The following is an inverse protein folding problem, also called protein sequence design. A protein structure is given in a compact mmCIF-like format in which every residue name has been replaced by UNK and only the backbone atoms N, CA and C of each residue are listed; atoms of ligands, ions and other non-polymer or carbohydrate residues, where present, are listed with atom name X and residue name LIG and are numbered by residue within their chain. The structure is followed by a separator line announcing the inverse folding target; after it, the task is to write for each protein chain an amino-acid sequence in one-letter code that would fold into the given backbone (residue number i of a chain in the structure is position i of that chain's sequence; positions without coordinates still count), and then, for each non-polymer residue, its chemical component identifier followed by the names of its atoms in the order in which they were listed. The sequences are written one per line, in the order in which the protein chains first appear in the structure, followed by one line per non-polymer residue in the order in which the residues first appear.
data_IF_324057600947
#
_entry.id   IF_324057600947
#
_cell.length_a   1.000
_cell.length_b   1.000
_cell.length_c   1.000
_cell.angle_alpha   90.00
_cell.angle_beta   90.00
_cell.angle_gamma   90.00
#
_symmetry.space_group_name_H-M   'P 1'
#
loop_
_entity.id
_entity.type
_entity.pdbx_description
1 polymer ?
#
# COMPACT_ATOMS: atom_id res chain seq x y z
N UNK A 1 19.51 -11.97 11.21
CA UNK A 1 20.76 -11.87 11.21
C UNK A 1 20.84 -12.30 12.97
N UNK A 2 21.03 -10.75 13.96
CA UNK A 2 21.63 -10.70 15.50
C UNK A 2 20.98 -11.67 16.58
N UNK A 3 19.74 -11.64 16.29
CA UNK A 3 18.25 -12.57 16.98
C UNK A 3 17.62 -13.32 16.80
N UNK A 4 18.19 -13.64 15.42
CA UNK A 4 17.42 -15.03 15.06
C UNK A 4 17.50 -16.34 15.07
N UNK A 5 19.18 -16.87 15.73
CA UNK A 5 19.51 -18.24 15.92
C UNK A 5 19.12 -18.78 17.46
N UNK A 6 18.92 -17.50 18.16
CA UNK A 6 17.67 -18.36 19.37
C UNK A 6 16.21 -18.59 19.28
N UNK A 7 15.98 -18.65 17.98
CA UNK A 7 14.29 -19.02 17.71
C UNK A 7 14.85 -19.70 16.28
N UNK A 8 16.18 -20.33 16.42
CA UNK A 8 16.03 -21.60 15.15
C UNK A 8 15.94 -20.56 13.32
N UNK A 9 16.07 -19.35 13.37
CA UNK A 9 16.28 -18.48 11.71
C UNK A 9 17.76 -18.65 12.04
N UNK A 10 18.17 -19.06 11.00
CA UNK A 10 19.47 -19.45 10.23
C UNK A 10 19.48 -18.07 9.17
N UNK A 11 21.13 -17.76 8.67
CA UNK A 11 21.38 -16.86 7.35
C UNK A 11 22.45 -17.80 6.44
N UNK A 12 22.41 -18.41 5.68
CA UNK A 12 23.07 -18.55 4.85
C UNK A 12 23.53 -17.91 3.71
N UNK A 13 24.60 -16.86 3.15
CA UNK A 13 25.23 -15.89 2.66
C UNK A 13 26.50 -16.40 1.69
N UNK A 14 25.99 -15.85 0.69
CA UNK A 14 27.38 -15.82 -0.54
C UNK A 14 27.50 -14.60 -0.68
N UNK A 15 29.43 -14.32 -0.77
CA UNK A 15 29.57 -13.40 -1.59
C UNK A 15 30.38 -13.23 -2.35
N UNK A 16 31.17 -12.12 -3.29
CA UNK A 16 32.36 -12.81 -4.31
C UNK A 16 33.83 -12.67 -3.71
N UNK A 17 33.50 -11.49 -2.34
CA UNK A 17 34.41 -10.66 -1.65
C UNK A 17 33.76 -10.52 -0.52
N UNK A 18 34.77 -10.95 0.77
CA UNK A 18 34.44 -10.47 2.35
C UNK A 18 34.23 -9.27 2.27
N UNK A 19 34.71 -8.32 1.74
CA UNK A 19 34.34 -6.51 1.43
C UNK A 19 33.12 -5.93 1.54
N UNK A 20 32.54 -6.85 0.53
CA UNK A 20 30.99 -7.13 0.36
C UNK A 20 29.93 -7.24 1.61
N UNK A 21 30.35 -7.60 2.25
CA UNK A 21 29.38 -8.32 3.76
C UNK A 21 29.83 -7.00 4.56
N UNK A 22 28.64 -6.05 5.59
CA UNK A 22 29.29 -5.33 6.03
C UNK A 22 29.52 -6.09 7.17
N UNK A 23 30.52 -5.58 8.41
CA UNK A 23 31.06 -5.58 9.37
C UNK A 23 29.80 -6.14 10.21
N UNK A 24 29.14 -5.18 11.27
CA UNK A 24 28.00 -5.43 11.54
C UNK A 24 27.08 -6.91 11.65
N UNK A 25 27.35 -7.35 9.98
CA UNK A 25 26.63 -8.63 9.89
C UNK A 25 27.67 -10.02 9.81
N UNK A 26 28.93 -9.57 9.29
CA UNK A 26 29.87 -10.52 9.13
C UNK A 26 30.13 -10.94 10.72
N UNK A 27 29.93 -10.47 12.36
CA UNK A 27 30.03 -10.97 13.60
C UNK A 27 29.36 -11.85 13.69
N UNK A 28 28.08 -12.15 13.20
CA UNK A 28 26.99 -12.84 13.56
C UNK A 28 27.47 -14.42 12.43
N UNK A 29 28.38 -14.36 11.58
CA UNK A 29 28.69 -15.21 10.64
C UNK A 29 29.60 -15.94 11.01
N UNK A 30 29.20 -17.11 11.94
CA UNK A 30 30.05 -17.85 12.96
C UNK A 30 30.70 -19.07 12.02
N UNK A 31 29.94 -19.97 10.87
CA UNK A 31 30.46 -20.89 10.52
C UNK A 31 30.79 -19.51 8.59
N UNK A 32 31.78 -20.21 8.44
CA UNK A 32 32.95 -19.51 7.14
C UNK A 32 33.59 -20.05 6.28
N UNK A 33 32.93 -20.50 5.00
CA UNK A 33 34.04 -21.42 4.19
C UNK A 33 34.08 -20.10 2.76
N UNK A 34 35.86 -20.39 2.79
CA UNK A 34 36.34 -19.27 1.77
C UNK A 34 36.61 -20.41 0.98
N UNK A 35 36.13 -19.77 -0.48
CA UNK A 35 36.96 -20.45 -1.66
C UNK A 35 37.97 -19.64 -2.28
N UNK A 36 38.92 -20.40 -3.34
CA UNK A 36 39.55 -19.65 -3.98
C UNK A 36 38.98 -18.04 -3.61
N UNK A 37 39.86 -17.63 -3.60
CA UNK A 37 39.47 -15.62 -4.04
C UNK A 37 40.25 -15.14 -5.22
N UNK A 38 40.08 -13.92 -5.70
CA UNK A 38 40.66 -13.41 -6.84
C UNK A 38 41.66 -12.81 -6.92
N UNK A 39 41.65 -11.85 -4.91
CA UNK A 39 42.78 -11.52 -4.27
C UNK A 39 42.86 -12.36 -3.41
N UNK A 40 44.22 -12.72 -3.17
CA UNK A 40 44.29 -13.55 -1.97
C UNK A 40 44.87 -12.70 -0.41
N UNK A 41 44.81 -11.53 -0.79
CA UNK A 41 44.74 -10.56 -0.04
C UNK A 41 43.68 -10.40 1.16
N UNK A 42 42.56 -10.85 0.17
CA UNK A 42 41.16 -10.11 0.58
C UNK A 42 40.55 -11.62 1.63
N UNK A 43 41.45 -12.53 1.50
CA UNK A 43 40.91 -13.70 2.48
C UNK A 43 40.85 -12.72 4.07
N UNK A 44 40.01 -13.36 4.43
CA UNK A 44 40.02 -13.34 6.24
C UNK A 44 39.93 -14.43 6.94
N UNK A 45 40.85 -15.67 6.59
CA UNK A 45 41.35 -16.68 7.10
C UNK A 45 42.48 -16.94 7.64
N UNK A 46 43.01 -17.08 6.55
CA UNK A 46 44.64 -16.91 6.53
C UNK A 46 45.49 -16.65 4.81
N UNK A 47 45.85 -15.55 4.83
CA UNK A 47 46.47 -15.14 3.26
C UNK A 47 47.39 -16.24 2.80
N UNK A 48 48.33 -16.56 3.60
CA UNK A 48 49.29 -17.32 2.84
C UNK A 48 48.84 -18.91 2.65
N UNK A 49 47.64 -19.66 3.42
CA UNK A 49 46.91 -20.83 2.72
C UNK A 49 46.18 -19.88 1.57
N UNK A 50 45.21 -18.79 1.38
CA UNK A 50 44.51 -18.79 0.43
C UNK A 50 45.36 -18.36 -1.01
N UNK A 51 46.61 -18.50 -0.79
CA UNK A 51 47.58 -18.09 -1.64
C UNK A 51 47.72 -19.93 -2.87
N UNK A 52 47.61 -20.50 -1.59
CA UNK A 52 48.16 -21.99 -1.94
C UNK A 52 46.76 -22.34 -2.49
N UNK A 53 45.81 -21.91 -2.27
CA UNK A 53 44.64 -22.51 -2.62
C UNK A 53 44.28 -22.87 -4.34
N UNK A 54 44.14 -23.65 -5.00
CA UNK A 54 44.47 -23.81 -6.16
C UNK A 54 43.54 -23.00 -7.31
N UNK A 55 43.78 -22.60 -8.12
CA UNK A 55 43.77 -21.70 -9.68
C UNK A 55 43.04 -23.00 -10.39
N UNK A 56 41.23 -22.28 -10.97
CA UNK A 56 41.05 -23.66 -11.80
C UNK A 56 40.20 -24.79 -11.37
N UNK A 57 39.93 -24.77 -10.37
CA UNK A 57 39.62 -25.92 -9.03
C UNK A 57 38.71 -25.98 -8.70
N UNK A 58 37.71 -25.60 -9.27
CA UNK A 58 36.25 -25.09 -8.19
C UNK A 58 35.96 -26.07 -7.09
N UNK A 59 35.32 -25.23 -6.04
CA UNK A 59 34.90 -26.04 -5.07
C UNK A 59 35.92 -26.29 -3.85
N UNK A 60 37.49 -25.94 -4.13
CA UNK A 60 38.26 -26.04 -3.20
C UNK A 60 38.14 -24.69 -2.88
N UNK A 61 38.68 -24.56 -1.77
CA UNK A 61 38.71 -23.35 -0.08
C UNK A 61 39.59 -23.79 0.69
N UNK A 62 39.04 -23.37 1.88
CA UNK A 62 39.74 -22.91 3.18
C UNK A 62 38.80 -22.90 4.02
N UNK A 63 38.88 -23.71 5.43
CA UNK A 63 38.33 -23.76 6.29
C UNK A 63 39.00 -22.83 7.75
N UNK A 64 38.32 -22.18 8.47
CA UNK A 64 38.19 -21.26 9.61
C UNK A 64 39.59 -22.25 10.51
N UNK A 65 39.53 -23.47 10.63
CA UNK A 65 41.10 -24.24 11.18
C UNK A 65 42.07 -24.02 10.07
N UNK A 66 42.07 -23.26 8.64
CA UNK A 66 43.52 -23.26 7.92
C UNK A 66 43.51 -24.20 7.09
N UNK A 67 42.80 -25.16 7.08
CA UNK A 67 42.66 -26.76 6.31
C UNK A 67 42.26 -26.42 4.35
N UNK A 68 42.57 -26.99 3.36
CA UNK A 68 42.02 -26.85 2.63
C UNK A 68 40.98 -28.16 2.62
N UNK A 69 40.08 -27.55 2.06
CA UNK A 69 38.73 -28.12 1.77
C UNK A 69 38.33 -28.28 0.02
N UNK A 70 37.29 -29.94 -0.11
CA UNK A 70 36.82 -29.79 -1.59
C UNK A 70 35.19 -29.91 -1.21
N UNK A 71 34.31 -28.72 -1.66
CA UNK A 71 32.98 -28.91 -1.61
C UNK A 71 33.14 -29.93 -2.68
N UNK A 72 31.54 -30.84 -1.55
CA UNK A 72 30.77 -32.20 -2.66
C UNK A 72 29.99 -31.38 -3.52
N UNK A 73 30.07 -32.56 -4.28
CA UNK A 73 28.39 -32.41 -5.33
C UNK A 73 27.54 -32.57 -5.12
N UNK A 74 26.43 -31.28 -5.21
CA UNK A 74 24.91 -32.34 -4.31
C UNK A 74 24.50 -33.24 -5.89
N UNK A 75 24.91 -34.57 -5.59
CA UNK A 75 24.11 -35.69 -6.23
C UNK A 75 24.20 -36.81 -5.66
N UNK A 76 23.72 -38.14 -5.88
CA UNK A 76 23.02 -39.35 -5.44
C UNK A 76 23.30 -40.69 -5.62
N UNK A 77 23.50 -40.29 -6.78
CA UNK A 77 23.92 -41.09 -8.64
C UNK A 77 25.57 -41.70 -8.36
N UNK A 78 26.33 -41.89 -7.13
CA UNK A 78 27.85 -42.04 -7.39
C UNK A 78 28.93 -41.59 -8.01
N UNK A 79 28.81 -40.74 -8.78
CA UNK A 79 29.74 -40.08 -9.92
C UNK A 79 30.46 -38.99 -8.89
N UNK A 80 31.67 -38.76 -8.78
CA UNK A 80 32.32 -37.89 -8.17
C UNK A 80 32.48 -36.53 -8.76
N UNK A 81 32.41 -36.29 -10.10
CA UNK A 81 32.48 -35.15 -10.67
C UNK A 81 31.20 -33.59 -11.01
N UNK A 82 31.56 -33.23 -11.79
CA UNK A 82 31.06 -32.10 -11.89
C UNK A 82 29.74 -32.12 -13.35
N UNK A 83 29.92 -33.09 -14.33
CA UNK A 83 29.49 -33.57 -15.32
C UNK A 83 28.18 -33.49 -14.95
N UNK A 84 27.29 -33.05 -15.77
CA UNK A 84 25.82 -32.97 -15.93
C UNK A 84 25.01 -32.40 -14.31
N UNK A 85 25.85 -31.76 -13.85
CA UNK A 85 25.33 -31.15 -12.51
C UNK A 85 24.27 -30.90 -12.24
N UNK A 86 23.25 -30.02 -13.82
CA UNK A 86 22.10 -29.56 -13.20
C UNK A 86 21.10 -31.13 -13.43
N UNK A 87 21.40 -32.04 -14.12
CA UNK A 87 20.60 -33.34 -13.91
C UNK A 87 20.37 -33.64 -12.59
N UNK A 88 21.77 -34.35 -12.49
CA UNK A 88 22.16 -34.94 -10.71
C UNK A 88 21.39 -33.97 -9.72
N UNK A 89 21.37 -33.14 -9.51
CA UNK A 89 21.33 -32.34 -8.98
C UNK A 89 19.29 -32.23 -8.89
N UNK A 90 18.93 -32.06 -9.95
CA UNK A 90 17.27 -32.11 -9.98
C UNK A 90 16.88 -33.78 -9.82
N UNK A 91 17.54 -34.89 -10.11
CA UNK A 91 17.50 -35.89 -10.26
C UNK A 91 17.09 -36.46 -8.09
N UNK A 92 18.33 -35.72 -7.80
CA UNK A 92 18.38 -35.33 -5.98
C UNK A 92 17.19 -35.13 -5.62
N UNK A 93 16.91 -33.52 -6.25
CA UNK A 93 15.71 -32.99 -5.63
C UNK A 93 14.33 -33.72 -5.99
N UNK A 94 14.63 -34.61 -6.92
CA UNK A 94 13.07 -35.48 -7.07
C UNK A 94 12.76 -36.87 -6.29
N UNK A 95 14.40 -37.57 -5.78
CA UNK A 95 14.34 -38.40 -4.83
C UNK A 95 14.11 -37.77 -3.44
N UNK A 96 14.15 -37.38 -2.95
CA UNK A 96 13.85 -36.11 -1.94
C UNK A 96 12.43 -35.84 -1.60
N UNK A 97 11.93 -35.30 -3.06
CA UNK A 97 10.62 -35.30 -2.97
C UNK A 97 9.85 -36.64 -2.79
N UNK A 98 10.39 -36.99 -3.52
CA UNK A 98 9.04 -38.37 -3.47
C UNK A 98 9.43 -39.30 -1.99
N UNK A 99 10.47 -39.28 -1.19
CA UNK A 99 10.43 -39.56 0.07
C UNK A 99 9.82 -38.72 0.94
N UNK A 100 9.10 -37.65 0.82
CA UNK A 100 8.69 -36.49 1.74
C UNK A 100 6.91 -36.57 1.65
N UNK A 101 6.77 -37.45 3.09
CA UNK A 101 5.13 -37.72 2.68
C UNK A 101 4.38 -36.56 3.43
N UNK A 102 5.38 -35.38 4.20
CA UNK A 102 4.56 -34.77 4.78
C UNK A 102 4.52 -33.00 4.03
N UNK A 103 3.46 -32.35 4.62
CA UNK A 103 3.93 -30.75 3.90
C UNK A 103 5.16 -29.97 3.70
N UNK A 104 5.53 -29.43 2.31
CA UNK A 104 6.54 -29.15 2.22
C UNK A 104 6.89 -27.57 2.67
N UNK A 105 7.78 -27.38 2.70
CA UNK A 105 8.36 -25.69 3.40
C UNK A 105 6.55 -24.43 3.01
N UNK A 106 6.42 -23.78 3.96
CA UNK A 106 5.33 -23.13 3.95
C UNK A 106 6.38 -21.96 2.66
N UNK A 107 4.96 -21.73 1.71
CA UNK A 107 5.61 -20.73 0.93
C UNK A 107 5.82 -19.12 1.67
N UNK A 108 6.27 -18.34 0.83
CA UNK A 108 6.15 -17.42 1.07
C UNK A 108 4.95 -16.49 0.59
N UNK A 109 4.23 -15.90 1.66
CA UNK A 109 2.80 -14.92 1.55
C UNK A 109 3.19 -14.04 0.36
N UNK A 110 2.94 -13.68 -0.34
CA UNK A 110 3.11 -12.82 -1.43
C UNK A 110 1.83 -11.62 -1.05
N UNK A 111 1.70 -10.54 -1.27
CA UNK A 111 0.78 -9.43 -1.64
C UNK A 111 -0.23 -9.77 -2.81
N UNK A 112 -1.30 -10.25 -2.68
CA UNK A 112 -2.09 -11.06 -3.80
C UNK A 112 -2.31 -10.35 -5.14
N UNK A 113 -2.28 -10.58 -6.46
CA UNK A 113 -2.53 -9.59 -7.59
C UNK A 113 -4.09 -8.83 -7.13
N UNK A 114 -5.10 -9.51 -6.96
CA UNK A 114 -6.48 -9.33 -6.86
C UNK A 114 -7.14 -10.03 -5.61
N UNK A 115 -7.51 -8.70 -4.20
CA UNK A 115 -8.21 -9.07 -3.00
C UNK A 115 -9.49 -9.04 -3.34
N UNK A 116 -10.28 -10.33 -2.97
CA UNK A 116 -11.64 -9.76 -3.43
C UNK A 116 -12.03 -9.09 -1.91
N UNK A 117 -13.15 -8.47 -1.68
CA UNK A 117 -13.78 -7.49 -1.31
C UNK A 117 -13.77 -8.25 0.11
N UNK A 118 -14.58 -9.57 0.09
CA UNK A 118 -15.32 -10.15 1.10
C UNK A 118 -13.72 -10.94 2.06
N UNK A 119 -12.74 -10.60 1.34
CA UNK A 119 -11.68 -10.97 2.53
C UNK A 119 -10.94 -9.78 3.50
N UNK A 120 -11.64 -8.75 2.99
CA UNK A 120 -11.92 -7.61 4.36
C UNK A 120 -12.63 -7.49 5.07
N UNK A 121 -12.30 -7.22 6.40
CA UNK A 121 -13.11 -7.07 7.54
C UNK A 121 -14.46 -5.94 7.32
N UNK A 122 -15.86 -6.45 7.07
CA UNK A 122 -16.59 -5.69 6.89
C UNK A 122 -16.61 -4.53 8.14
N UNK A 123 -17.49 -3.79 7.14
CA UNK A 123 -16.99 -1.68 7.96
C UNK A 123 -17.59 -1.60 9.31
N UNK A 124 -18.30 -2.92 10.16
CA UNK A 124 -18.81 -2.97 11.96
C UNK A 124 -17.90 -4.00 12.64
N UNK A 125 -16.91 -4.78 11.24
CA UNK A 125 -16.11 -5.55 12.41
C UNK A 125 -14.78 -5.10 13.43
N UNK A 126 -14.29 -3.83 12.69
CA UNK A 126 -13.44 -2.63 14.08
C UNK A 126 -13.39 -1.45 13.75
N UNK A 127 -14.93 -0.93 14.70
CA UNK A 127 -15.58 0.30 14.43
C UNK A 127 -14.34 1.14 15.28
N UNK A 128 -13.50 0.66 15.93
CA UNK A 128 -12.67 2.34 16.26
C UNK A 128 -11.30 2.37 15.23
N UNK A 129 -11.67 1.57 14.17
CA UNK A 129 -10.41 1.62 13.57
C UNK A 129 -10.73 2.04 11.70
N UNK A 130 -11.62 2.82 11.66
CA UNK A 130 -12.22 2.94 10.27
C UNK A 130 -12.67 1.71 9.80
N UNK A 131 -12.68 1.96 8.56
CA UNK A 131 -13.01 0.90 7.27
C UNK A 131 -12.12 0.26 6.70
N UNK A 132 -11.77 -1.02 6.35
CA UNK A 132 -10.68 -1.77 5.85
C UNK A 132 -10.99 -1.62 4.26
N UNK A 133 -10.03 -1.01 3.71
CA UNK A 133 -10.12 -0.95 1.81
C UNK A 133 -8.83 -1.82 1.81
N UNK A 134 -7.58 -2.29 2.16
CA UNK A 134 -7.02 -3.29 1.59
C UNK A 134 -6.04 -3.72 2.52
N UNK A 135 -5.02 -4.73 2.12
CA UNK A 135 -3.72 -5.45 2.81
C UNK A 135 -2.60 -4.18 2.10
N UNK A 136 -1.67 -4.29 3.25
CA UNK A 136 -0.12 -4.18 3.76
C UNK A 136 1.14 -5.42 3.05
N UNK A 137 1.91 -4.86 2.38
CA UNK A 137 2.79 -5.94 2.14
C UNK A 137 3.71 -6.26 3.37
N UNK A 138 3.85 -5.55 4.22
CA UNK A 138 4.28 -5.65 5.35
C UNK A 138 4.30 -6.94 5.97
N UNK A 139 3.03 -6.74 6.56
CA UNK A 139 2.52 -7.83 7.25
C UNK A 139 0.88 -8.54 6.59
N UNK A 140 0.90 -8.30 5.41
CA UNK A 140 -0.42 -9.03 4.96
C UNK A 140 -1.58 -8.62 5.52
N UNK A 141 -1.83 -7.40 6.87
CA UNK A 141 -2.74 -7.55 7.29
C UNK A 141 -3.66 -6.04 6.68
N UNK A 142 -4.56 -5.96 7.49
CA UNK A 142 -6.19 -5.17 7.06
C UNK A 142 -5.97 -3.50 7.14
N UNK A 143 -5.71 -2.91 6.29
CA UNK A 143 -5.07 -1.59 6.52
C UNK A 143 -6.46 -0.54 6.35
N UNK A 144 -6.83 0.15 7.30
CA UNK A 144 -8.34 1.03 7.40
C UNK A 144 -7.72 2.27 7.35
N UNK A 145 -9.36 3.02 6.86
CA UNK A 145 -9.48 4.48 6.66
C UNK A 145 -10.20 4.49 7.94
N UNK A 146 -10.14 5.62 8.86
CA UNK A 146 -11.09 6.62 9.79
C UNK A 146 -11.57 8.09 9.87
N UNK A 147 -12.24 7.74 9.15
CA UNK A 147 -13.11 9.41 8.60
C UNK A 147 -13.73 10.02 10.08
N UNK A 148 -13.65 9.62 11.08
CA UNK A 148 -13.62 10.35 12.13
C UNK A 148 -13.10 11.19 12.70
N UNK A 149 -11.16 10.55 12.43
CA UNK A 149 -10.32 11.53 12.50
C UNK A 149 -9.80 12.26 11.13
N UNK A 150 -9.73 11.45 10.30
CA UNK A 150 -9.08 12.39 9.42
C UNK A 150 -10.24 12.33 8.00
N UNK A 151 -10.79 13.31 7.68
CA UNK A 151 -12.05 14.12 6.65
C UNK A 151 -11.69 13.88 5.11
N UNK A 152 -10.50 13.28 5.35
CA UNK A 152 -10.08 14.19 3.27
C UNK A 152 -9.55 12.44 3.09
N UNK A 153 -10.09 12.07 2.13
CA UNK A 153 -9.11 10.65 1.27
C UNK A 153 -8.88 10.76 0.07
N UNK A 154 -8.04 10.78 -0.69
CA UNK A 154 -7.17 11.27 -1.81
C UNK A 154 -7.39 9.79 -2.67
N UNK A 155 -7.94 9.64 -3.84
CA UNK A 155 -7.22 8.46 -4.86
C UNK A 155 -6.64 9.57 -6.14
N UNK A 156 -5.19 8.67 -5.89
CA UNK A 156 -4.34 9.16 -7.24
C UNK A 156 -4.32 7.67 -8.16
N UNK A 157 -4.51 7.95 -9.29
CA UNK A 157 -3.94 6.76 -10.43
C UNK A 157 -4.61 6.98 -11.92
N UNK A 158 -3.87 6.70 -12.73
CA UNK A 158 -4.16 6.45 -14.31
C UNK A 158 -5.68 6.07 -14.31
N UNK A 159 -6.13 5.96 -15.81
CA UNK A 159 -7.04 4.97 -16.54
C UNK A 159 -6.53 3.54 -15.42
N UNK A 160 -8.10 2.92 -15.61
CA UNK A 160 -7.91 1.42 -14.91
C UNK A 160 -6.75 1.01 -13.86
N UNK A 161 -6.29 1.69 -13.18
CA UNK A 161 -5.47 1.84 -11.82
C UNK A 161 -6.45 1.18 -10.69
N UNK A 162 -7.74 1.13 -10.61
CA UNK A 162 -8.69 0.94 -9.77
C UNK A 162 -9.37 2.19 -8.76
N UNK A 163 -9.02 3.59 -9.22
CA UNK A 163 -9.61 4.07 -8.76
C UNK A 163 -11.48 4.24 -8.17
N UNK A 164 -12.17 4.29 -9.44
CA UNK A 164 -13.72 3.73 -9.40
C UNK A 164 -13.46 2.63 -8.80
N UNK A 165 -13.09 1.74 -8.35
CA UNK A 165 -13.12 0.12 -7.91
C UNK A 165 -13.31 0.97 -6.38
N UNK A 166 -12.00 1.46 -5.97
CA UNK A 166 -11.98 1.97 -4.60
C UNK A 166 -13.01 2.94 -4.06
N UNK A 167 -13.97 3.51 -5.23
CA UNK A 167 -14.69 4.43 -4.40
C UNK A 167 -15.74 3.82 -4.06
N UNK A 168 -16.03 2.68 -5.00
CA UNK A 168 -17.07 1.40 -4.77
C UNK A 168 -16.80 0.78 -3.76
N UNK A 169 -15.79 0.20 -3.36
CA UNK A 169 -15.48 -0.58 -1.82
C UNK A 169 -15.61 0.31 -0.77
N UNK A 170 -14.96 1.87 -0.36
CA UNK A 170 -15.41 2.69 0.28
C UNK A 170 -16.88 3.22 0.69
N UNK A 171 -17.26 3.21 -0.50
CA UNK A 171 -18.90 3.39 -0.47
C UNK A 171 -19.49 2.31 0.18
N UNK A 172 -19.42 0.84 -0.17
CA UNK A 172 -20.04 -0.21 0.43
C UNK A 172 -20.07 -0.74 2.09
N UNK A 173 -18.37 -0.28 2.75
CA UNK A 173 -18.23 -0.19 3.36
C UNK A 173 -18.63 0.75 4.21
N UNK A 174 -18.78 1.95 3.76
CA UNK A 174 -19.33 3.00 4.61
C UNK A 174 -20.86 2.80 5.74
N UNK A 175 -21.76 2.06 3.99
CA UNK A 175 -23.03 2.28 3.90
C UNK A 175 -23.61 0.51 4.99
N UNK A 176 -22.47 -0.69 4.94
CA UNK A 176 -22.41 -1.43 5.98
C UNK A 176 -22.15 -1.09 7.39
N UNK A 177 -21.64 -0.24 7.42
CA UNK A 177 -20.84 0.48 8.77
C UNK A 177 -21.96 1.38 9.54
N UNK A 178 -22.56 2.51 8.59
CA UNK A 178 -23.86 3.60 9.25
C UNK A 178 -25.19 3.53 8.62
N UNK A 179 -25.90 3.26 9.24
CA UNK A 179 -27.15 3.41 8.81
C UNK A 179 -27.57 4.77 8.10
N UNK A 180 -28.77 4.74 6.90
CA UNK A 180 -28.89 5.79 6.04
C UNK A 180 -29.13 7.11 6.37
N UNK A 181 -30.11 7.34 8.27
CA UNK A 181 -29.84 8.38 8.75
C UNK A 181 -28.81 9.19 9.36
N UNK A 182 -27.65 8.25 9.17
CA UNK A 182 -26.46 8.71 10.22
C UNK A 182 -25.79 8.89 8.80
N UNK A 183 -25.76 8.36 7.73
CA UNK A 183 -24.59 8.60 6.92
C UNK A 183 -25.37 8.42 5.27
N UNK A 184 -24.95 9.66 4.59
CA UNK A 184 -25.23 10.16 3.37
C UNK A 184 -24.26 10.68 2.43
N UNK A 185 -24.69 10.08 1.11
CA UNK A 185 -23.97 10.69 0.31
C UNK A 185 -23.93 11.09 -0.96
N UNK A 186 -22.97 11.74 -1.12
CA UNK A 186 -23.43 13.66 -2.12
C UNK A 186 -21.61 12.84 -3.47
N UNK A 187 -22.33 11.84 -4.37
CA UNK A 187 -21.39 11.42 -5.70
C UNK A 187 -21.45 12.06 -6.66
N UNK A 188 -20.52 12.64 -7.07
CA UNK A 188 -20.38 13.65 -8.58
C UNK A 188 -19.57 12.39 -8.83
N UNK A 189 -20.14 11.87 -10.32
CA UNK A 189 -19.57 11.02 -11.52
C UNK A 189 -20.11 10.93 -12.85
N UNK A 190 -18.74 11.95 -13.40
CA UNK A 190 -18.63 11.74 -14.45
C UNK A 190 -19.22 11.36 -15.91
N UNK A 191 -18.29 9.92 -15.50
CA UNK A 191 -18.57 8.60 -16.36
C UNK A 191 -19.10 8.06 -15.91
N UNK A 192 -20.45 7.80 -14.98
CA UNK A 192 -21.20 7.17 -14.51
C UNK A 192 -20.71 5.77 -13.82
N UNK A 193 -19.17 5.56 -13.44
CA UNK A 193 -18.22 4.97 -12.92
C UNK A 193 -18.83 4.03 -11.65
N UNK A 194 -19.69 5.10 -10.81
CA UNK A 194 -20.32 4.77 -9.41
C UNK A 194 -21.96 4.46 -9.83
N UNK A 195 -22.51 4.36 -10.60
CA UNK A 195 -23.97 3.64 -10.89
C UNK A 195 -24.80 2.74 -9.97
N UNK A 196 -25.61 2.43 -8.95
CA UNK A 196 -26.20 2.33 -8.17
C UNK A 196 -25.50 1.23 -7.24
N UNK A 197 -24.16 2.22 -7.17
CA UNK A 197 -23.12 1.44 -5.89
C UNK A 197 -23.83 1.97 -4.64
N UNK A 198 -24.54 3.12 -4.53
CA UNK A 198 -24.81 3.45 -3.24
C UNK A 198 -26.50 3.42 -3.00
N UNK A 199 -27.01 2.83 -1.96
CA UNK A 199 -27.96 2.50 -1.95
C UNK A 199 -29.10 4.09 -1.34
N UNK A 200 -30.21 3.89 -1.94
CA UNK A 200 -31.49 4.74 -2.03
C UNK A 200 -31.49 5.28 -0.50
N UNK A 201 -31.17 4.43 0.62
CA UNK A 201 -31.56 4.78 1.59
C UNK A 201 -30.45 5.77 2.32
N UNK A 202 -29.35 5.86 1.54
CA UNK A 202 -27.94 6.47 1.87
C UNK A 202 -27.39 7.79 0.93
N UNK A 203 -27.71 7.12 -0.17
CA UNK A 203 -28.23 8.08 -1.52
C UNK A 203 -28.81 10.15 -0.97
N UNK A 204 -28.22 10.77 -0.96
CA UNK A 204 -28.94 12.13 -1.00
C UNK A 204 -28.58 12.73 -2.47
N UNK A 205 -27.60 12.71 -3.49
CA UNK A 205 -27.53 13.27 -4.48
C UNK A 205 -26.60 12.69 -5.49
N UNK A 206 -26.72 12.38 -6.61
CA UNK A 206 -26.29 11.96 -7.33
C UNK A 206 -26.01 13.00 -8.87
N UNK A 207 -25.17 13.23 -9.55
CA UNK A 207 -24.26 14.14 -10.10
C UNK A 207 -23.70 13.70 -11.65
N UNK A 208 -24.31 13.46 -12.18
CA UNK A 208 -23.96 12.70 -13.50
C UNK A 208 -22.84 13.92 -14.73
N UNK A 209 -23.17 15.20 -14.14
CA UNK A 209 -22.69 16.38 -15.56
C UNK A 209 -22.11 17.20 -14.44
N UNK A 210 -21.24 18.10 -15.20
CA UNK A 210 -20.58 19.33 -14.34
C UNK A 210 -21.68 20.62 -14.02
N UNK A 211 -22.15 20.95 -15.27
CA UNK A 211 -23.54 21.96 -15.40
C UNK A 211 -24.18 22.52 -14.12
N UNK A 212 -24.86 21.24 -13.48
CA UNK A 212 -25.41 21.20 -11.99
C UNK A 212 -24.77 21.18 -10.82
N UNK A 213 -23.18 21.56 -10.95
CA UNK A 213 -22.42 21.00 -9.70
C UNK A 213 -22.31 22.39 -8.90
N UNK A 214 -22.72 23.34 -9.65
CA UNK A 214 -22.63 24.94 -9.00
C UNK A 214 -23.69 24.91 -8.00
N UNK A 215 -24.81 24.62 -8.16
CA UNK A 215 -26.03 24.68 -7.73
C UNK A 215 -25.82 23.85 -6.02
N UNK A 216 -25.33 22.66 -6.52
CA UNK A 216 -25.04 21.55 -5.55
C UNK A 216 -23.90 21.88 -4.78
N UNK A 217 -22.98 22.74 -5.16
CA UNK A 217 -21.33 22.95 -3.98
C UNK A 217 -21.72 24.11 -3.72
N UNK A 218 -22.88 24.89 -3.92
CA UNK A 218 -23.83 25.80 -3.25
C UNK A 218 -24.19 25.49 -2.09
N UNK A 219 -25.15 24.47 -1.83
CA UNK A 219 -26.20 24.02 -1.24
C UNK A 219 -25.06 23.25 -0.10
N UNK A 220 -23.99 22.25 -0.81
CA UNK A 220 -22.92 22.05 0.14
C UNK A 220 -21.94 23.12 1.49
N UNK A 221 -22.13 23.97 0.91
CA UNK A 221 -21.24 25.49 1.63
C UNK A 221 -22.28 25.86 2.59
N UNK A 222 -23.77 25.88 2.50
CA UNK A 222 -24.96 26.16 3.09
C UNK A 222 -25.07 25.67 4.14
N UNK A 223 -25.08 24.41 4.09
CA UNK A 223 -24.68 23.11 5.05
C UNK A 223 -23.55 23.34 6.01
N UNK A 224 -22.18 23.50 5.47
CA UNK A 224 -21.18 23.64 5.66
C UNK A 224 -21.13 24.82 7.04
N UNK A 225 -21.55 25.81 6.60
CA UNK A 225 -21.38 27.41 6.98
C UNK A 225 -22.88 27.33 8.23
N UNK A 226 -24.28 26.33 8.14
CA UNK A 226 -25.12 26.24 9.02
C UNK A 226 -24.32 25.28 10.05
N UNK A 227 -23.87 24.38 10.09
CA UNK A 227 -22.72 23.70 11.01
C UNK A 227 -21.48 23.92 11.43
N UNK A 228 -21.12 25.38 11.33
CA UNK A 228 -19.76 25.94 11.49
C UNK A 228 -20.38 26.37 12.74
N UNK A 229 -19.35 25.78 14.08
CA UNK A 229 -19.59 26.28 15.76
C UNK A 229 -19.76 28.27 15.53
N UNK A 230 -20.74 28.19 16.77
CA UNK A 230 -20.64 30.16 16.64
C UNK A 230 -20.03 29.97 18.12
N UNK A 231 -20.13 31.27 18.24
CA UNK A 231 -19.11 31.92 19.52
C UNK A 231 -19.68 31.44 20.73
N UNK A 232 -21.02 30.87 20.56
CA UNK A 232 -21.64 30.25 22.17
C UNK A 232 -21.52 28.40 22.12
N UNK A 233 -20.89 28.42 21.44
CA UNK A 233 -20.47 26.74 21.88
C UNK A 233 -19.54 26.76 22.67
N UNK A 234 -19.75 25.99 23.30
CA UNK A 234 -19.13 25.39 24.87
C UNK A 234 -18.30 24.43 24.13
N UNK A 235 -17.47 24.28 25.30
CA UNK A 235 -16.05 23.55 24.79
C UNK A 235 -16.44 22.11 25.17
N UNK A 236 -16.86 21.59 25.45
CA UNK A 236 -17.86 20.57 25.80
C UNK A 236 -18.71 19.95 24.46
N UNK A 237 -19.22 20.63 23.95
CA UNK A 237 -20.55 20.51 22.65
C UNK A 237 -19.20 20.55 21.26
N UNK A 238 -18.05 21.47 21.61
CA UNK A 238 -17.10 21.38 20.31
C UNK A 238 -16.62 20.15 20.51
N UNK A 239 -16.10 18.95 21.72
CA UNK A 239 -15.49 17.62 21.60
C UNK A 239 -16.47 17.04 21.18
N UNK A 240 -17.64 17.19 21.72
CA UNK A 240 -18.94 15.49 21.60
C UNK A 240 -19.70 16.35 20.36
N UNK A 241 -19.78 17.65 19.68
CA UNK A 241 -20.03 17.69 17.97
C UNK A 241 -21.49 17.64 18.65
N UNK A 242 -22.11 18.03 19.47
CA UNK A 242 -23.41 18.34 19.78
C UNK A 242 -24.45 19.62 19.61
N UNK A 243 -23.55 20.79 19.08
CA UNK A 243 -24.46 21.80 18.54
C UNK A 243 -25.26 21.46 17.68
N UNK A 244 -24.78 20.60 16.58
CA UNK A 244 -25.55 20.09 15.30
C UNK A 244 -26.42 18.75 15.45
N UNK A 245 -27.21 18.49 14.74
CA UNK A 245 -27.90 17.18 14.57
C UNK A 245 -27.90 16.47 12.63
N UNK A 246 -28.00 15.69 12.91
CA UNK A 246 -28.36 14.96 11.49
C UNK A 246 -26.92 14.22 10.18
N UNK A 247 -27.41 13.55 9.58
CA UNK A 247 -26.33 12.68 8.93
C UNK A 247 -25.19 13.50 8.75
N UNK A 248 -23.76 12.91 8.64
CA UNK A 248 -22.49 12.78 8.18
C UNK A 248 -22.62 12.57 6.88
N UNK A 249 -21.65 13.39 5.94
CA UNK A 249 -21.88 13.72 4.32
C UNK A 249 -20.59 13.34 3.95
N UNK A 250 -20.77 12.50 2.94
CA UNK A 250 -19.65 11.71 2.14
C UNK A 250 -19.77 12.46 1.12
N UNK A 251 -19.09 13.35 0.70
CA UNK A 251 -18.75 14.39 -0.76
C UNK A 251 -17.68 12.78 -1.60
N UNK A 252 -18.36 11.77 -2.34
CA UNK A 252 -17.68 11.24 -3.40
C UNK A 252 -17.35 11.66 -4.59
N UNK A 253 -16.02 11.95 -5.24
CA UNK A 253 -15.95 12.44 -6.70
C UNK A 253 -15.33 11.55 -7.07
N UNK A 254 -15.57 11.12 -8.35
CA UNK A 254 -14.87 10.37 -9.23
C UNK A 254 -14.73 11.20 -10.82
N UNK A 255 -12.89 10.91 -11.13
CA UNK A 255 -12.48 11.65 -11.91
C UNK A 255 -12.80 13.59 -12.10
N UNK A 256 -12.08 13.82 -10.54
CA UNK A 256 -11.95 15.39 -10.28
C UNK A 256 -11.48 16.09 -11.20
N UNK A 257 -10.16 15.62 -11.73
CA UNK A 257 -9.90 16.25 -13.16
C UNK A 257 -10.72 16.98 -14.61
N UNK A 258 -12.05 15.79 -14.30
CA UNK A 258 -13.26 16.60 -15.43
C UNK A 258 -13.89 17.69 -14.59
N UNK A 259 -14.08 17.52 -13.11
CA UNK A 259 -14.65 18.50 -12.46
C UNK A 259 -13.75 20.07 -12.23
N UNK A 260 -12.71 20.15 -12.01
CA UNK A 260 -11.71 21.10 -12.18
C UNK A 260 -11.36 21.71 -13.61
N UNK A 261 -11.75 22.53 -14.18
CA UNK A 261 -12.04 23.07 -15.63
C UNK A 261 -11.21 24.44 -15.50
N UNK A 262 -10.78 25.06 -17.05
CA UNK A 262 -10.31 26.56 -17.35
C UNK A 262 -11.33 27.41 -16.77
N UNK A 263 -12.36 26.86 -16.82
CA UNK A 263 -14.08 27.81 -16.49
C UNK A 263 -13.84 28.30 -15.28
N UNK A 264 -13.55 27.12 -14.58
CA UNK A 264 -13.21 27.50 -12.67
C UNK A 264 -13.29 26.36 -11.53
N UNK A 265 -13.45 26.03 -10.71
CA UNK A 265 -13.81 24.69 -9.75
C UNK A 265 -15.03 24.53 -9.15
N UNK A 266 -15.80 24.54 -9.28
CA UNK A 266 -17.28 24.63 -8.53
C UNK A 266 -16.90 24.39 -7.19
N UNK A 267 -15.93 23.39 -6.33
CA UNK A 267 -15.45 23.51 -5.08
C UNK A 267 -14.76 24.43 -4.57
N UNK A 268 -14.79 25.62 -5.23
CA UNK A 268 -13.38 26.63 -4.52
C UNK A 268 -14.28 27.22 -3.40
N UNK A 269 -15.59 27.39 -3.34
CA UNK A 269 -15.97 28.14 -2.55
C UNK A 269 -16.48 26.98 -1.07
N UNK A 270 -15.91 25.96 -1.11
CA UNK A 270 -15.25 25.37 -0.11
C UNK A 270 -14.09 25.86 0.75
N UNK A 271 -13.43 25.87 0.02
CA UNK A 271 -11.46 25.97 0.62
C UNK A 271 -11.16 26.17 2.01
N UNK A 272 -12.26 26.95 2.45
CA UNK A 272 -12.52 27.91 3.70
C UNK A 272 -12.89 27.39 4.67
N UNK A 273 -13.63 26.47 4.36
CA UNK A 273 -14.53 25.54 5.35
C UNK A 273 -13.85 24.48 5.21
N UNK A 274 -12.94 23.83 4.40
CA UNK A 274 -12.25 22.65 4.69
C UNK A 274 -11.28 22.41 5.54
N UNK A 275 -11.27 23.47 6.93
CA UNK A 275 -10.35 23.16 8.40
C UNK A 275 -11.66 22.34 9.03
N UNK A 276 -13.28 22.92 9.20
CA UNK A 276 -14.04 22.71 10.03
C UNK A 276 -14.69 22.07 9.21
N UNK A 277 -14.34 20.65 8.36
CA UNK A 277 -14.82 19.53 7.50
C UNK A 277 -14.97 18.07 8.42
N UNK A 278 -14.42 18.17 9.78
CA UNK A 278 -14.81 17.15 10.70
C UNK A 278 -15.85 17.64 11.70
N UNK A 279 -15.69 18.49 11.59
CA UNK A 279 -16.57 19.15 13.11
C UNK A 279 -18.13 19.16 12.64
N UNK A 280 -18.13 19.66 11.35
CA UNK A 280 -19.45 19.89 10.92
C UNK A 280 -19.76 18.72 10.18
N UNK A 281 -19.16 17.36 10.69
CA UNK A 281 -19.77 16.18 9.94
C UNK A 281 -19.69 16.14 8.01
N UNK A 282 -18.97 17.02 7.41
CA UNK A 282 -18.33 16.42 5.82
C UNK A 282 -16.98 15.79 5.62
N UNK A 283 -17.30 14.92 4.97
CA UNK A 283 -16.07 13.99 4.70
C UNK A 283 -15.68 13.62 3.28
N UNK A 284 -14.44 14.47 2.66
CA UNK A 284 -14.14 13.83 1.02
C UNK A 284 -13.66 12.93 0.64
N UNK A 285 -13.82 12.15 -0.03
CA UNK A 285 -13.23 10.84 -0.93
C UNK A 285 -13.09 11.20 -2.25
N UNK A 286 -11.81 11.71 -2.84
CA UNK A 286 -12.09 12.09 -4.29
C UNK A 286 -10.94 11.44 -5.17
N UNK A 287 -11.19 10.85 -6.07
CA UNK A 287 -10.39 10.19 -6.86
C UNK A 287 -10.19 10.77 -8.47
N UNK A 288 -8.71 11.19 -8.72
CA UNK A 288 -8.57 11.67 -9.84
C UNK A 288 -7.49 11.17 -11.10
N UNK A 289 -6.90 11.35 -11.66
CA UNK A 289 -6.15 10.94 -12.26
C UNK A 289 -4.77 11.78 -11.93
N UNK A 290 -3.82 10.77 -12.11
CA UNK A 290 -2.02 11.30 -11.89
C UNK A 290 -1.79 12.22 -12.71
N UNK A 291 -2.23 12.26 -14.14
CA UNK A 291 -2.03 12.82 -15.54
C UNK A 291 -2.48 14.37 -14.87
N UNK A 292 -1.13 15.31 -15.52
CA UNK A 292 -0.97 16.81 -14.79
C UNK A 292 -1.26 17.34 -13.14
N UNK A 293 -0.68 15.83 -12.54
CA UNK A 293 -1.29 16.46 -10.75
C UNK A 293 -0.29 16.91 -10.07
N UNK A 294 1.12 17.14 -11.05
CA UNK A 294 2.13 18.32 -10.07
C UNK A 294 1.24 19.68 -10.29
N UNK A 295 0.73 19.75 -11.35
CA UNK A 295 0.42 21.55 -11.60
C UNK A 295 -0.68 21.69 -10.86
N UNK A 296 -2.14 20.62 -10.94
CA UNK A 296 -3.39 20.96 -10.24
C UNK A 296 -2.98 20.19 -8.34
N UNK A 297 -1.91 20.54 -7.84
CA UNK A 297 -1.82 20.11 -6.60
C UNK A 297 -1.89 21.77 -6.07
N UNK A 298 -1.30 22.92 -6.94
CA UNK A 298 -1.56 24.02 -6.56
C UNK A 298 -3.16 24.77 -6.60
N UNK A 299 -3.90 23.94 -7.61
CA UNK A 299 -5.17 24.13 -7.04
C UNK A 299 -5.29 24.50 -5.50
N UNK A 300 -6.78 25.55 -5.18
CA UNK A 300 -6.33 26.17 -4.00
C UNK A 300 -7.34 24.94 -3.16
N UNK A 301 -8.21 24.19 -3.59
CA UNK A 301 -9.13 23.19 -2.82
C UNK A 301 -8.16 22.09 -2.68
N UNK A 302 -7.80 21.45 -3.30
CA UNK A 302 -6.62 20.06 -3.61
C UNK A 302 -5.67 20.20 -2.49
N UNK A 303 -4.69 21.98 -2.78
CA UNK A 303 -3.76 22.08 -2.67
C UNK A 303 -3.89 22.41 -0.79
N UNK A 304 -5.36 22.79 -0.15
CA UNK A 304 -5.53 22.89 0.93
C UNK A 304 -6.45 22.03 1.71
N UNK A 305 -6.95 20.35 1.14
CA UNK A 305 -7.13 19.62 1.72
C UNK A 305 -5.67 18.77 2.23
N UNK A 306 -4.61 18.49 1.34
CA UNK A 306 -3.48 18.66 1.55
C UNK A 306 -2.30 18.99 3.00
N UNK A 307 -2.56 20.50 2.81
CA UNK A 307 -2.24 21.19 3.93
C UNK A 307 -3.16 20.62 5.27
N UNK A 308 -3.91 20.05 5.12
CA UNK A 308 -5.39 19.45 6.46
C UNK A 308 -4.67 18.18 6.70
N UNK A 309 -3.96 17.29 5.88
CA UNK A 309 -3.33 15.93 5.99
C UNK A 309 -3.91 15.08 5.29
N UNK A 310 -4.56 15.38 4.19
CA UNK A 310 -5.35 14.38 3.66
C UNK A 310 -4.56 13.02 3.55
N UNK A 311 -5.33 11.96 3.79
CA UNK A 311 -4.81 10.82 3.55
C UNK A 311 -4.95 9.93 1.99
N UNK A 312 -4.40 9.21 1.91
CA UNK A 312 -4.77 8.77 0.22
C UNK A 312 -4.11 7.54 -0.32
N UNK A 313 -4.19 7.24 -1.44
CA UNK A 313 -3.80 5.94 -2.34
C UNK A 313 -3.32 6.21 -3.10
N UNK A 314 -2.27 6.33 -3.56
CA UNK A 314 -1.28 6.69 -5.05
C UNK A 314 -1.17 5.13 -6.16
N UNK A 315 -2.45 4.77 -6.39
CA UNK A 315 -2.40 3.97 -7.55
C UNK A 315 -1.22 3.60 -8.58
N UNK A 316 -1.17 3.15 -9.56
CA UNK A 316 -0.46 2.92 -11.05
C UNK A 316 -0.54 4.17 -11.85
N UNK A 317 0.72 4.95 -12.03
CA UNK A 317 0.19 6.18 -12.85
C UNK A 317 2.77 6.16 -13.55
N UNK A 318 2.40 7.26 -14.14
CA UNK A 318 3.78 7.75 -14.55
C UNK A 318 4.54 8.43 -13.53
N UNK A 319 5.96 7.88 -13.56
CA UNK A 319 6.71 8.83 -12.39
C UNK A 319 7.28 10.23 -12.78
N UNK A 320 6.79 10.60 -14.26
CA UNK A 320 7.22 11.38 -15.21
C UNK A 320 6.27 12.62 -14.02
N UNK A 321 5.10 12.35 -13.46
CA UNK A 321 4.23 13.81 -13.09
C UNK A 321 4.57 14.20 -11.83
N UNK A 322 5.73 13.62 -11.31
CA UNK A 322 6.27 13.54 -9.52
C UNK A 322 5.59 13.25 -8.68
N UNK A 323 6.05 14.19 -7.53
CA UNK A 323 5.34 13.52 -6.35
C UNK A 323 3.89 14.34 -6.01
N UNK A 324 2.96 13.38 -6.39
CA UNK A 324 1.48 13.57 -5.68
C UNK A 324 0.84 13.88 -4.63
N UNK A 325 1.46 12.93 -3.62
CA UNK A 325 0.56 12.92 -2.28
C UNK A 325 2.17 12.39 -1.84
N UNK A 326 1.83 13.17 -0.27
CA UNK A 326 3.43 12.74 1.01
C UNK A 326 4.50 12.61 0.76
N UNK A 327 4.97 13.13 -0.82
CA UNK A 327 5.86 12.68 -1.41
C UNK A 327 6.25 11.42 -1.80
N UNK A 328 4.97 10.80 -2.51
CA UNK A 328 4.91 9.44 -3.38
C UNK A 328 4.43 9.69 -4.75
N UNK A 329 5.74 9.09 -5.44
CA UNK A 329 5.78 9.30 -7.14
C UNK A 329 5.31 8.03 -7.28
N UNK A 330 4.31 8.65 -8.42
CA UNK A 330 3.58 6.97 -9.33
C UNK A 330 4.68 6.36 -10.05
N UNK A 331 4.40 5.44 -10.50
CA UNK A 331 4.80 3.79 -10.65
C UNK A 331 3.68 3.16 -11.38
N UNK A 332 4.22 2.24 -13.05
CA UNK A 332 3.59 1.20 -13.17
C UNK A 332 3.63 0.00 -11.77
N UNK A 333 2.38 -0.23 -11.63
CA UNK A 333 1.72 -1.39 -10.63
C UNK A 333 0.29 -1.80 -11.49
N UNK A 334 0.21 -3.35 -10.66
CA UNK A 334 -0.75 -3.97 -10.98
C UNK A 334 -2.31 -3.12 -10.53
N UNK A 335 -3.45 -3.33 -11.22
CA UNK A 335 -4.69 -2.85 -10.51
C UNK A 335 -5.14 -3.09 -9.43
N UNK A 336 -5.47 -1.83 -8.48
CA UNK A 336 -5.70 -1.99 -7.00
C UNK A 336 -4.48 -1.80 -6.68
N UNK A 337 -3.48 -2.33 -7.03
CA UNK A 337 -1.97 -1.84 -6.09
C UNK A 337 -1.26 -0.40 -6.11
N UNK A 338 -1.31 0.40 -4.83
CA UNK A 338 -0.60 1.47 -4.71
C UNK A 338 -0.44 2.00 -3.18
N UNK A 339 0.80 2.82 -3.21
CA UNK A 339 0.61 3.11 -1.68
C UNK A 339 0.19 4.46 -0.91
N UNK A 340 -0.07 3.18 0.21
CA UNK A 340 -0.85 4.14 1.05
C UNK A 340 -0.41 5.31 1.85
N UNK A 341 -1.07 6.49 1.92
CA UNK A 341 -0.42 7.93 2.46
C UNK A 341 -1.02 8.41 3.54
N UNK A 342 -0.50 8.08 4.98
CA UNK A 342 -0.92 8.63 5.99
C UNK A 342 -0.02 9.15 6.92
N UNK A 343 -0.29 10.17 7.62
CA UNK A 343 0.84 10.89 8.97
C UNK A 343 0.75 9.41 9.82
N UNK A 344 0.16 8.60 10.06
CA UNK A 344 0.59 7.40 11.51
C UNK A 344 1.48 6.26 10.83
N UNK A 345 1.20 5.55 9.61
CA UNK A 345 1.31 4.67 9.12
C UNK A 345 2.43 4.52 8.66
N UNK A 346 3.43 5.84 8.10
CA UNK A 346 4.23 6.08 6.98
C UNK A 346 3.69 5.92 5.66
N UNK A 347 4.52 4.92 4.55
CA UNK A 347 3.92 4.97 3.54
C UNK A 347 4.20 3.64 2.64
N UNK A 348 3.43 2.46 3.29
CA UNK A 348 2.95 0.80 2.96
C UNK A 348 2.13 0.79 1.58
N UNK A 349 3.07 -0.16 0.80
CA UNK A 349 2.53 -0.95 -0.13
C UNK A 349 1.11 -1.62 0.01
N UNK A 350 0.54 -1.03 -0.38
CA UNK A 350 -1.20 -2.26 -0.50
C UNK A 350 -1.74 -2.70 -1.88
N UNK A 351 -2.30 -3.56 -1.39
CA UNK A 351 -3.34 -3.70 -2.59
C UNK A 351 -5.03 -3.97 -2.13
N UNK A 352 -5.82 -2.90 -2.90
CA UNK A 352 -6.89 -2.51 -2.89
C UNK A 352 -7.47 -3.83 -2.46
N UNK A 353 -9.28 -4.07 -2.06
CA UNK A 353 -10.09 -4.90 -2.07
C UNK A 353 -10.70 -4.68 -3.66
N UNK A 354 -11.07 -5.64 -4.28
CA UNK A 354 -11.88 -5.80 -6.00
C UNK A 354 -13.39 -6.15 -5.03
N UNK A 355 -14.32 -5.04 -5.67
CA UNK A 355 -15.46 -5.51 -5.57
C UNK A 355 -15.92 -6.00 -6.68
N UNK A 356 -16.95 -7.05 -6.89
CA UNK A 356 -17.46 -7.90 -7.90
C UNK A 356 -18.00 -7.27 -8.87
N UNK A 357 -17.99 -6.98 -10.14
CA UNK A 357 -18.33 -6.22 -11.22
C UNK A 357 -20.11 -6.88 -11.29
N UNK A 358 -21.00 -5.88 -11.40
CA UNK A 358 -22.48 -6.25 -11.33
C UNK A 358 -23.39 -6.57 -9.78
N UNK A 359 -22.37 -6.78 -8.73
CA UNK A 359 -23.47 -6.32 -7.46
C UNK A 359 -23.61 -4.92 -6.77
N UNK A 360 -24.91 -4.45 -7.36
CA UNK A 360 -25.57 -3.32 -6.87
C UNK A 360 -27.00 -2.96 -6.39
#
# INVERSE_FOLDING_TARGET
AARGLGYGIHLVLTASRSMEVRANLKDHLMNRLELRLGDTMDSELDRKVAANVPTGVPGRGQSPQKLHFMGAVPRIDGLTSDTDLADATAALATEVSRHWEAPGAPEVRLLPRELPSEQLPTGNSFPRRGVAFAFDEDNLEPVYVDFEQDPFFLVYGESESGKSNLLRLLIKQLTERYPGDDCKFFVVDNRRSLLDVTPATHLAEYIPMSNAMDHHMAALVDLMQRRTPTAEVTAQQLRERSWWRGPTVYVVIDDYDLVSTSSGNPLSGLTELLPFARDVGVRFIIARSTAGAGRASYEPFMQRMKELGAQGVVLAGDPGEGDVLGGVRPRPMPAGRGVFVSRRRGKPLVQTGLVPEGTY
#
